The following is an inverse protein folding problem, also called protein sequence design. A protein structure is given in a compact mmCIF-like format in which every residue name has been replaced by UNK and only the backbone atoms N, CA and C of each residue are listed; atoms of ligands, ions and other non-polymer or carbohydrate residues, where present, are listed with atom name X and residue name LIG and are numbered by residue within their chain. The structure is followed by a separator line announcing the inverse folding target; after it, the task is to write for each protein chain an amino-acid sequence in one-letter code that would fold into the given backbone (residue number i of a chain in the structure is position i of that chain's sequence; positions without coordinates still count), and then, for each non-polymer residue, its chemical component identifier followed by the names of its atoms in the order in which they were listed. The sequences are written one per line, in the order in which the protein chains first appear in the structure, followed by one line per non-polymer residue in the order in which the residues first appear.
data_IF_915975487158
#
_entry.id   IF_915975487158
#
_cell.length_a   1.000
_cell.length_b   1.000
_cell.length_c   1.000
_cell.angle_alpha   90.00
_cell.angle_beta   90.00
_cell.angle_gamma   90.00
#
_symmetry.space_group_name_H-M   'P 1'
#
loop_
_entity.id
_entity.type
_entity.pdbx_description
1 polymer ?
#
# COMPACT_ATOMS: atom_id res chain seq x y z
N UNK A 1 21.32 -4.62 16.01
CA UNK A 1 21.47 -3.34 16.30
C UNK A 1 20.40 -2.94 17.03
N UNK A 2 19.95 -2.06 18.06
CA UNK A 2 18.95 -1.63 18.86
C UNK A 2 18.26 -0.71 18.11
N UNK A 3 16.61 -1.14 18.15
CA UNK A 3 15.74 0.11 17.69
C UNK A 3 15.64 1.05 18.48
N UNK A 4 16.52 2.20 17.31
CA UNK A 4 16.05 3.80 17.93
C UNK A 4 14.82 3.41 18.57
N UNK A 5 14.38 3.84 20.29
CA UNK A 5 13.15 4.53 20.64
C UNK A 5 12.80 5.80 20.26
N UNK A 6 12.14 5.94 18.68
CA UNK A 6 11.71 6.79 18.66
C UNK A 6 10.70 7.66 19.12
N UNK A 7 10.88 9.02 19.58
CA UNK A 7 10.35 9.59 20.42
C UNK A 7 8.77 9.97 20.11
N UNK A 8 8.57 9.56 21.33
CA UNK A 8 6.49 9.27 20.84
C UNK A 8 6.20 11.24 20.61
N UNK A 9 5.77 10.80 19.26
CA UNK A 9 5.02 12.76 18.88
C UNK A 9 4.15 12.11 19.78
N UNK A 10 3.37 13.35 20.07
CA UNK A 10 2.31 14.05 20.65
C UNK A 10 1.07 13.83 20.03
N UNK A 11 0.85 12.52 19.50
CA UNK A 11 -0.75 11.70 18.99
C UNK A 11 -1.65 11.96 19.76
N UNK A 12 -2.54 12.98 19.26
CA UNK A 12 -3.85 13.30 20.56
C UNK A 12 -5.03 12.18 20.90
N UNK A 13 -5.59 11.77 21.66
CA UNK A 13 -6.10 11.07 21.75
C UNK A 13 -7.41 10.67 20.73
N UNK A 14 -7.94 11.78 19.72
CA UNK A 14 -8.72 12.10 18.95
C UNK A 14 -8.03 11.59 17.39
N UNK A 15 -6.62 11.75 17.24
CA UNK A 15 -5.86 10.71 16.25
C UNK A 15 -5.80 9.08 16.47
N UNK A 16 -5.60 8.82 17.95
CA UNK A 16 -5.73 7.84 18.09
C UNK A 16 -6.86 7.02 17.99
N UNK A 17 -8.46 7.59 18.43
CA UNK A 17 -9.85 6.95 18.06
C UNK A 17 -9.46 6.72 16.09
N UNK A 18 -9.62 7.66 15.70
CA UNK A 18 -9.46 7.76 14.58
C UNK A 18 -8.75 6.67 13.77
N UNK A 19 -7.25 6.33 14.22
CA UNK A 19 -6.51 4.99 13.25
C UNK A 19 -7.33 3.76 13.79
N UNK A 20 -7.76 3.87 15.18
CA UNK A 20 -8.49 2.68 15.65
C UNK A 20 -9.73 2.71 15.02
N UNK A 21 -10.44 3.29 14.43
CA UNK A 21 -11.62 2.96 13.86
C UNK A 21 -11.33 2.83 12.07
N UNK A 22 -10.39 3.34 11.40
CA UNK A 22 -10.28 2.94 10.28
C UNK A 22 -9.38 1.74 10.51
N UNK A 23 -8.74 1.03 10.90
CA UNK A 23 -8.10 -0.06 11.11
C UNK A 23 -9.51 -1.32 11.61
N UNK A 24 -10.31 -0.96 12.22
CA UNK A 24 -11.73 -1.60 12.46
C UNK A 24 -12.58 -1.47 11.49
N UNK A 25 -12.33 -0.79 10.78
CA UNK A 25 -13.39 -0.51 9.49
C UNK A 25 -12.81 -1.71 8.47
N UNK A 26 -11.77 -1.61 8.16
CA UNK A 26 -10.57 -2.49 7.32
C UNK A 26 -11.02 -3.87 7.88
N UNK A 27 -10.83 -4.12 9.17
CA UNK A 27 -11.23 -5.79 9.68
C UNK A 27 -12.58 -6.07 9.25
N UNK A 28 -13.60 -5.36 9.81
CA UNK A 28 -14.81 -5.72 9.62
C UNK A 28 -15.22 -6.07 8.23
N UNK A 29 -14.90 -4.98 7.13
CA UNK A 29 -14.62 -5.19 6.13
C UNK A 29 -14.70 -6.18 4.85
N UNK A 30 -13.38 -6.83 5.80
CA UNK A 30 -12.75 -7.95 5.31
C UNK A 30 -13.26 -8.93 5.81
N UNK A 31 -13.76 -9.21 7.08
CA UNK A 31 -14.16 -10.05 7.42
C UNK A 31 -15.65 -10.42 6.71
N UNK A 32 -16.62 -9.30 6.67
CA UNK A 32 -17.67 -9.44 5.76
C UNK A 32 -17.42 -9.83 4.24
N UNK A 33 -15.97 -9.44 3.56
CA UNK A 33 -15.93 -10.00 1.86
C UNK A 33 -15.30 -11.39 2.20
N UNK A 34 -14.72 -11.76 3.31
CA UNK A 34 -15.07 -13.18 3.11
C UNK A 34 -15.94 -14.15 3.28
N UNK A 35 -17.27 -13.49 3.84
CA UNK A 35 -18.27 -14.62 4.46
C UNK A 35 -19.11 -13.87 2.89
N UNK A 36 -18.78 -13.14 2.23
CA UNK A 36 -19.60 -13.21 1.07
C UNK A 36 -18.64 -13.97 0.13
N UNK A 37 -17.25 -13.81 0.13
CA UNK A 37 -16.64 -15.02 -0.93
C UNK A 37 -17.23 -16.51 -0.76
N UNK A 38 -17.08 -16.99 0.67
CA UNK A 38 -17.59 -18.37 1.15
C UNK A 38 -19.09 -18.48 0.44
N UNK A 39 -19.46 -17.44 0.52
CA UNK A 39 -21.04 -17.59 0.20
C UNK A 39 -21.30 -17.88 -1.37
N UNK A 40 -19.92 -17.68 -2.51
CA UNK A 40 -20.24 -17.46 -3.93
C UNK A 40 -20.95 -16.06 -4.12
N UNK A 41 -20.71 -15.20 -3.83
CA UNK A 41 -21.47 -13.87 -3.89
C UNK A 41 -20.43 -12.75 -4.96
N UNK A 42 -18.83 -13.43 -4.05
CA UNK A 42 -17.93 -12.48 -5.06
C UNK A 42 -17.13 -13.30 -5.87
N UNK A 43 -17.09 -13.23 -7.19
CA UNK A 43 -16.31 -14.01 -7.91
C UNK A 43 -15.08 -14.00 -8.15
N UNK A 44 -13.89 -14.91 -8.71
CA UNK A 44 -12.53 -14.51 -9.36
C UNK A 44 -12.03 -14.49 -7.81
N UNK A 45 -10.78 -14.19 -7.65
CA UNK A 45 -10.00 -14.10 -6.65
C UNK A 45 -10.09 -12.78 -6.20
N UNK A 46 -10.23 -13.03 -4.29
CA UNK A 46 -10.67 -12.27 -3.39
C UNK A 46 -9.44 -12.29 -2.30
N UNK A 47 -8.86 -10.98 -2.11
CA UNK A 47 -7.30 -11.28 -0.94
C UNK A 47 -7.68 -10.37 -0.04
N UNK A 48 -8.28 -10.64 1.00
CA UNK A 48 -8.37 -10.09 2.00
C UNK A 48 -6.78 -9.69 2.83
N UNK A 49 -7.21 -8.05 3.15
CA UNK A 49 -5.92 -7.35 4.17
C UNK A 49 -5.86 -7.46 5.19
N UNK A 50 -7.04 -8.42 5.77
CA UNK A 50 -6.52 -9.01 6.95
C UNK A 50 -5.20 -8.87 7.82
N UNK A 51 -4.79 -8.38 8.57
CA UNK A 51 -3.48 -8.06 9.79
C UNK A 51 -2.65 -7.13 9.13
N UNK A 52 -2.57 -6.53 8.28
CA UNK A 52 -1.93 -5.28 7.59
C UNK A 52 -2.70 -3.87 7.95
N UNK A 53 -3.47 -3.49 8.45
CA UNK A 53 -4.50 -2.94 8.57
C UNK A 53 -3.63 -1.13 9.38
N UNK A 54 -2.84 -1.72 10.01
CA UNK A 54 -1.97 -0.63 10.91
C UNK A 54 -0.74 -0.41 9.39
N UNK A 55 -0.47 -1.21 8.51
CA UNK A 55 0.56 -0.57 7.47
C UNK A 55 0.05 0.68 6.75
N UNK A 56 -1.17 0.38 6.09
CA UNK A 56 -1.98 1.14 5.47
C UNK A 56 -2.46 2.41 6.21
N UNK A 57 -2.92 2.65 7.16
CA UNK A 57 -3.55 3.30 8.17
C UNK A 57 -2.38 4.45 8.62
N UNK A 58 -1.33 3.89 9.33
CA UNK A 58 -0.27 4.36 9.19
C UNK A 58 0.54 5.42 8.40
N UNK A 59 0.82 4.82 6.79
CA UNK A 59 0.81 5.65 5.98
C UNK A 59 0.06 7.05 5.44
N UNK A 60 -1.17 6.36 5.03
CA UNK A 60 -2.41 7.39 5.25
C UNK A 60 -2.12 8.76 6.10
N UNK A 61 -2.26 8.02 7.21
CA UNK A 61 -1.53 9.15 8.35
C UNK A 61 -0.40 10.32 8.48
N UNK A 62 0.70 10.03 7.38
CA UNK A 62 1.72 10.33 6.74
C UNK A 62 1.62 11.16 5.61
N UNK A 63 0.48 10.89 4.98
CA UNK A 63 0.29 10.86 3.43
C UNK A 63 -0.40 12.86 3.47
N UNK A 64 -0.01 13.63 2.89
CA UNK A 64 -0.97 14.59 2.19
C UNK A 64 -1.77 14.64 1.02
N UNK A 65 -2.60 15.94 1.35
CA UNK A 65 -3.30 15.97 0.06
C UNK A 65 -2.93 15.82 -1.64
N UNK A 66 -3.69 15.03 -2.35
CA UNK A 66 -2.92 15.03 -3.33
C UNK A 66 -1.81 14.38 -3.70
N UNK A 67 -1.24 13.24 -2.62
CA UNK A 67 -0.47 12.38 -2.74
C UNK A 67 -1.29 10.94 -2.97
N UNK A 68 -0.14 10.10 -4.43
CA UNK A 68 -1.03 9.39 -4.84
C UNK A 68 -0.49 7.75 -4.34
N UNK A 69 -1.58 6.87 -4.35
CA UNK A 69 -1.34 5.63 -3.78
C UNK A 69 -1.31 4.20 -5.21
N UNK A 70 -0.86 3.76 -4.94
CA UNK A 70 -0.69 2.27 -6.42
C UNK A 70 -0.44 1.12 -5.64
N UNK A 71 -1.43 -0.34 -5.48
CA UNK A 71 -0.71 -0.81 -5.12
C UNK A 71 -1.45 -2.37 -5.58
N UNK A 72 -0.94 -3.33 -5.51
CA UNK A 72 -1.22 -5.15 -6.09
C UNK A 72 -2.61 -4.88 -5.43
N UNK A 73 -2.98 -6.74 -5.87
CA UNK A 73 -4.29 -7.16 -6.26
C UNK A 73 -4.68 -7.34 -4.62
N UNK A 74 -3.67 -6.58 -3.45
CA UNK A 74 -4.30 -7.21 -1.69
C UNK A 74 -5.03 -5.38 -1.49
N UNK A 75 -6.15 -4.58 -1.60
CA UNK A 75 -6.14 -3.43 -2.57
C UNK A 75 -6.92 -2.72 -1.38
N UNK A 76 -8.10 -4.02 -0.80
CA UNK A 76 -9.25 -3.07 -0.16
C UNK A 76 -8.89 -2.27 0.99
N UNK A 77 -7.78 -2.35 1.58
CA UNK A 77 -7.34 -1.69 2.96
C UNK A 77 -7.16 -0.28 2.53
N UNK A 78 -6.12 -0.75 1.43
CA UNK A 78 -5.85 0.47 0.72
C UNK A 78 -6.78 1.64 0.30
N UNK A 79 -7.77 1.01 -0.62
CA UNK A 79 -9.62 1.90 -0.74
C UNK A 79 -9.91 2.78 0.18
N UNK A 80 -10.33 1.58 1.18
CA UNK A 80 -10.92 2.09 2.78
C UNK A 80 -10.22 3.70 3.29
N UNK A 81 -8.65 2.76 3.44
CA UNK A 81 -8.13 3.76 3.96
C UNK A 81 -7.17 5.40 3.29
N UNK A 82 -7.85 5.74 1.70
CA UNK A 82 -7.66 6.92 1.34
C UNK A 82 -9.23 7.18 0.75
N UNK A 83 -10.39 6.88 1.80
CA UNK A 83 -11.43 7.52 1.71
C UNK A 83 -12.88 7.17 0.53
N UNK A 84 -12.20 5.75 0.12
CA UNK A 84 -12.99 5.09 -0.75
C UNK A 84 -14.31 4.42 0.05
N UNK A 85 -15.49 4.57 -0.13
CA UNK A 85 -17.13 4.65 0.43
C UNK A 85 -17.07 2.80 0.46
N UNK A 86 -17.40 2.37 1.48
CA UNK A 86 -17.32 1.15 1.89
C UNK A 86 -17.90 0.58 1.20
N UNK A 87 -19.38 1.07 1.07
CA UNK A 87 -20.77 0.59 0.10
C UNK A 87 -20.30 0.70 -1.74
N UNK A 88 -19.47 1.03 -1.82
CA UNK A 88 -18.64 1.54 -3.30
C UNK A 88 -17.93 0.02 -3.25
N UNK A 89 -17.36 -0.03 -2.66
CA UNK A 89 -16.11 -1.42 -2.66
C UNK A 89 -17.19 -2.26 -2.72
N UNK A 90 -17.94 -2.77 -1.37
CA UNK A 90 -18.23 -3.75 -1.83
C UNK A 90 -19.71 -4.41 -3.04
N UNK A 91 -19.70 -3.24 -3.77
CA UNK A 91 -20.81 -3.09 -5.18
C UNK A 91 -20.00 -3.62 -6.01
N UNK A 92 -18.60 -3.34 -6.05
CA UNK A 92 -17.92 -3.81 -6.98
C UNK A 92 -17.43 -5.45 -6.23
N UNK A 93 -17.13 -5.74 -5.02
CA UNK A 93 -17.07 -6.64 -4.97
C UNK A 93 -17.75 -7.96 -5.36
N UNK A 94 -19.16 -7.84 -5.70
CA UNK A 94 -19.96 -8.24 -5.41
C UNK A 94 -20.35 -7.93 -7.21
N UNK A 95 -19.80 -7.73 -8.18
CA UNK A 95 -20.53 -7.48 -9.56
C UNK A 95 -21.53 -6.19 -9.62
N UNK A 96 -21.57 -5.14 -8.70
CA UNK A 96 -22.95 -4.31 -8.91
C UNK A 96 -22.21 -3.46 -9.95
N UNK A 97 -23.41 -2.59 -10.44
CA UNK A 97 -23.23 -1.16 -11.24
C UNK A 97 -22.59 0.40 -10.54
N UNK A 98 -23.04 0.05 -9.00
CA UNK A 98 -22.78 0.94 -8.17
C UNK A 98 -21.05 1.18 -7.92
N UNK A 99 -20.62 -0.12 -8.56
CA UNK A 99 -19.28 -0.20 -7.54
C UNK A 99 -18.36 0.99 -8.30
N UNK A 100 -16.65 0.85 -7.66
CA UNK A 100 -15.83 1.90 -8.50
C UNK A 100 -15.67 1.66 -9.72
N UNK A 101 -15.70 0.37 -10.48
CA UNK A 101 -15.38 0.40 -11.96
C UNK A 101 -16.47 -0.56 -12.27
N UNK A 102 -17.65 -0.27 -11.61
CA UNK A 102 -19.13 -0.64 -12.38
C UNK A 102 -19.21 -2.30 -12.06
N UNK A 103 -19.26 -2.90 -11.26
CA UNK A 103 -18.79 -4.26 -11.00
C UNK A 103 -18.11 -5.10 -12.59
N UNK A 104 -16.97 -4.28 -12.67
CA UNK A 104 -16.10 -4.88 -13.62
C UNK A 104 -15.06 -5.47 -13.47
N UNK A 105 -14.05 -4.44 -12.66
CA UNK A 105 -13.35 -4.87 -12.05
C UNK A 105 -12.75 -6.00 -10.40
N UNK A 106 -13.85 -6.08 -9.91
CA UNK A 106 -14.11 -6.96 -8.72
C UNK A 106 -12.69 -6.65 -7.76
N UNK A 107 -12.59 -7.81 -7.12
CA UNK A 107 -11.66 -7.04 -5.69
C UNK A 107 -10.34 -6.70 -5.94
N UNK A 108 -9.68 -7.10 -7.51
CA UNK A 108 -8.24 -6.62 -7.51
C UNK A 108 -8.16 -5.31 -8.41
N UNK A 109 -9.55 -4.59 -9.19
CA UNK A 109 -9.30 -3.58 -9.84
C UNK A 109 -10.27 -2.15 -9.89
N UNK A 110 -9.80 -1.99 -8.98
CA UNK A 110 -10.57 -0.82 -8.45
C UNK A 110 -10.30 0.69 -8.82
N UNK A 111 -10.50 1.93 -8.70
CA UNK A 111 -9.94 3.21 -9.54
C UNK A 111 -10.64 4.62 -8.28
N UNK A 112 -10.05 5.31 -8.11
CA UNK A 112 -10.93 6.51 -7.70
C UNK A 112 -9.80 7.89 -8.28
N UNK A 113 -10.27 8.52 -9.06
CA UNK A 113 -9.20 9.90 -9.29
C UNK A 113 -9.16 10.49 -8.21
N UNK A 114 -10.34 11.16 -7.95
CA UNK A 114 -10.41 11.73 -6.83
C UNK A 114 -10.09 11.32 -5.57
N UNK A 115 -9.97 10.24 -5.32
CA UNK A 115 -9.53 9.78 -4.09
C UNK A 115 -7.73 9.50 -4.23
N UNK A 116 -7.25 9.58 -5.32
CA UNK A 116 -5.78 10.21 -5.74
C UNK A 116 -5.31 8.24 -5.79
N UNK A 117 -6.30 7.35 -5.50
CA UNK A 117 -5.94 5.96 -5.93
C UNK A 117 -6.10 5.16 -7.28
N UNK A 118 -4.79 5.26 -7.47
CA UNK A 118 -4.54 4.12 -9.23
C UNK A 118 -4.31 2.75 -9.29
N UNK A 119 -5.12 1.85 -8.11
CA UNK A 119 -5.73 1.24 -8.39
C UNK A 119 -4.92 -0.24 -7.84
N UNK A 120 -5.68 -1.32 -7.78
CA UNK A 120 -4.67 -2.56 -7.54
C UNK A 120 -4.53 -2.98 -9.03
N UNK A 121 -3.53 -3.82 -8.98
CA UNK A 121 -2.40 -4.61 -10.35
C UNK A 121 -2.66 -6.13 -9.68
N UNK A 122 -3.29 -6.97 -11.02
CA UNK A 122 -3.57 -8.24 -10.92
C UNK A 122 -1.85 -8.67 -11.49
N UNK A 123 -1.58 -8.06 -12.51
CA UNK A 123 0.09 -8.50 -12.48
C UNK A 123 1.06 -7.94 -11.29
N UNK A 124 2.14 -9.31 -10.45
CA UNK A 124 2.62 -9.07 -9.46
C UNK A 124 3.94 -8.51 -10.26
N UNK A 125 4.28 -6.98 -9.50
CA UNK A 125 5.46 -5.90 -9.19
C UNK A 125 5.29 -5.02 -10.26
N UNK A 126 3.48 -4.67 -11.36
CA UNK A 126 3.33 -3.86 -12.01
C UNK A 126 2.98 -2.45 -11.60
N UNK A 127 2.63 -2.43 -10.50
CA UNK A 127 2.30 -1.41 -10.29
C UNK A 127 3.59 -0.76 -9.53
N UNK A 128 4.95 -0.73 -9.08
CA UNK A 128 5.74 -0.47 -9.06
C UNK A 128 7.02 0.42 -9.87
N UNK A 129 6.88 0.45 -11.69
CA UNK A 129 6.80 1.12 -12.51
C UNK A 129 5.31 2.14 -12.89
N UNK A 130 4.63 1.79 -12.13
CA UNK A 130 3.46 2.68 -12.56
C UNK A 130 3.68 3.70 -11.34
N UNK A 131 3.60 3.20 -10.29
CA UNK A 131 3.87 4.31 -9.14
C UNK A 131 5.08 4.99 -9.58
N UNK A 132 6.70 4.80 -10.10
CA UNK A 132 7.51 5.91 -10.41
C UNK A 132 6.76 6.71 -11.58
N UNK A 133 6.12 6.18 -12.46
CA UNK A 133 5.62 6.90 -13.59
C UNK A 133 4.38 7.99 -13.39
N UNK A 134 3.49 7.91 -11.72
CA UNK A 134 3.24 8.79 -11.54
C UNK A 134 3.93 9.51 -10.79
N UNK A 135 4.79 8.99 -10.05
CA UNK A 135 6.04 10.12 -9.70
C UNK A 135 6.77 11.14 -10.39
N UNK A 136 7.29 10.37 -11.27
CA UNK A 136 7.69 11.22 -12.24
C UNK A 136 6.46 12.38 -12.88
N UNK A 137 5.49 11.98 -13.34
CA UNK A 137 4.57 12.92 -13.09
C UNK A 137 4.34 14.20 -13.07
N UNK A 138 4.55 13.83 -11.01
CA UNK A 138 4.41 15.13 -10.38
C UNK A 138 5.41 15.86 -10.33
N UNK A 139 6.75 15.11 -10.33
CA UNK A 139 7.74 15.94 -10.16
C UNK A 139 8.08 16.63 -12.08
N UNK A 140 7.83 16.34 -12.88
CA UNK A 140 7.72 17.07 -14.22
C UNK A 140 6.80 18.30 -14.01
N UNK A 141 5.32 17.77 -13.16
CA UNK A 141 4.81 18.98 -13.21
C UNK A 141 4.96 20.21 -12.20
N UNK A 142 5.82 19.65 -10.90
CA UNK A 142 6.51 20.26 -9.55
C UNK A 142 5.12 20.87 -8.92
N UNK A 143 4.42 19.82 -8.52
CA UNK A 143 3.15 20.00 -7.80
C UNK A 143 3.82 19.73 -6.48
N UNK A 144 4.67 19.04 -6.28
CA UNK A 144 5.49 18.80 -4.57
C UNK A 144 4.87 17.51 -3.96
N UNK A 145 3.88 16.89 -5.24
CA UNK A 145 3.21 15.23 -4.67
C UNK A 145 4.15 14.19 -4.45
N UNK A 146 3.87 13.21 -3.49
CA UNK A 146 4.48 12.13 -3.36
C UNK A 146 3.43 10.64 -3.88
N UNK A 147 3.83 10.05 -4.20
CA UNK A 147 3.23 8.18 -4.90
C UNK A 147 3.59 7.49 -3.70
N UNK A 148 2.89 6.67 -3.15
CA UNK A 148 2.99 5.55 -2.20
C UNK A 148 2.79 4.14 -3.19
N UNK A 149 4.22 3.67 -3.62
CA UNK A 149 4.01 2.46 -4.36
C UNK A 149 3.80 1.52 -3.78
N UNK A 150 2.65 0.53 -3.21
CA UNK A 150 3.20 -0.81 -2.41
C UNK A 150 3.17 -1.73 -2.97
N UNK A 151 3.58 -3.27 -2.59
CA UNK A 151 4.08 -4.46 -3.50
C UNK A 151 4.34 -5.21 -2.40
N UNK A 152 4.48 -6.87 -2.49
CA UNK A 152 4.61 -7.90 -1.55
C UNK A 152 5.92 -8.09 -1.42
N UNK A 153 6.22 -8.50 -0.35
CA UNK A 153 7.60 -10.02 -0.23
C UNK A 153 8.21 -10.29 -2.10
N UNK A 154 7.22 -11.29 -2.68
CA UNK A 154 6.91 -12.30 -2.97
C UNK A 154 7.36 -10.71 -4.69
N UNK A 155 6.52 -10.23 -4.37
CA UNK A 155 7.05 -9.49 -5.67
C UNK A 155 8.36 -8.51 -5.88
N UNK A 156 8.66 -8.17 -4.54
CA UNK A 156 10.35 -7.70 -4.23
C UNK A 156 10.89 -8.65 -5.37
N UNK A 157 11.02 -9.74 -5.88
CA UNK A 157 12.06 -10.41 -6.22
C UNK A 157 11.97 -10.00 -7.70
N UNK A 158 10.67 -9.27 -8.51
CA UNK A 158 10.55 -9.33 -9.75
C UNK A 158 11.90 -8.22 -10.51
N UNK A 159 12.55 -8.49 -11.42
CA UNK A 159 13.32 -7.57 -12.46
C UNK A 159 13.17 -6.16 -12.45
N UNK A 160 12.31 -6.23 -13.04
CA UNK A 160 10.91 -4.47 -12.98
C UNK A 160 11.35 -3.82 -12.19
N UNK A 161 11.28 -4.34 -10.71
CA UNK A 161 11.75 -3.41 -8.88
C UNK A 161 12.43 -2.95 -9.13
N UNK A 162 13.79 -3.58 -9.10
CA UNK A 162 15.26 -3.39 -9.77
C UNK A 162 15.58 -1.97 -10.78
N UNK A 163 14.71 -2.58 -11.81
CA UNK A 163 14.91 -1.54 -12.93
C UNK A 163 13.80 -0.20 -12.74
N UNK A 164 12.59 -0.01 -12.08
CA UNK A 164 12.47 0.97 -11.42
C UNK A 164 13.17 1.69 -10.49
N UNK A 165 13.61 1.07 -9.50
CA UNK A 165 14.58 1.60 -8.38
C UNK A 165 15.76 2.50 -9.01
N UNK A 166 16.55 1.92 -9.99
CA UNK A 166 17.36 2.26 -10.80
C UNK A 166 16.60 3.89 -11.38
N UNK A 167 15.55 4.05 -12.03
CA UNK A 167 15.07 4.93 -12.92
C UNK A 167 14.73 5.93 -11.70
N UNK A 168 14.09 5.69 -11.01
CA UNK A 168 13.73 6.89 -9.46
C UNK A 168 14.84 7.14 -9.19
N UNK A 169 16.09 6.71 -8.99
CA UNK A 169 17.02 7.22 -7.75
C UNK A 169 17.77 7.88 -8.62
N UNK A 170 18.13 7.81 -10.14
CA UNK A 170 18.50 8.47 -11.19
C UNK A 170 18.13 9.82 -11.62
N UNK A 171 16.03 9.81 -11.37
CA UNK A 171 15.65 11.21 -11.56
C UNK A 171 15.26 11.34 -10.54
N UNK A 172 15.47 11.24 -9.09
CA UNK A 172 15.26 11.86 -7.61
C UNK A 172 13.54 11.96 -7.87
N UNK A 173 12.69 10.57 -8.37
CA UNK A 173 11.22 11.06 -8.37
C UNK A 173 11.05 10.72 -6.93
N UNK A 174 9.82 12.12 -6.62
CA UNK A 174 9.36 11.17 -5.36
C UNK A 174 7.84 10.15 -5.17
N UNK A 175 8.58 9.30 -4.92
CA UNK A 175 7.91 7.79 -4.82
C UNK A 175 8.74 6.99 -3.34
N UNK A 176 7.93 6.94 -2.42
CA UNK A 176 8.07 5.70 -1.52
C UNK A 176 7.45 4.24 -1.65
N UNK A 177 8.62 3.44 -2.10
CA UNK A 177 8.40 1.90 -2.10
C UNK A 177 7.96 1.68 -0.87
N UNK A 178 6.72 0.47 -0.44
CA UNK A 178 6.29 0.27 0.52
C UNK A 178 6.20 -1.67 0.29
N UNK A 179 7.62 -2.17 1.23
CA UNK A 179 7.23 -3.50 0.85
C UNK A 179 6.48 -4.39 2.29
N UNK A 180 5.22 -4.43 1.60
CA UNK A 180 4.26 -5.30 2.93
C UNK A 180 4.60 -6.85 2.96
N UNK A 181 5.63 -6.85 3.80
CA UNK A 181 6.47 -8.56 4.13
C UNK A 181 5.10 -9.13 4.96
N UNK A 182 4.30 -9.71 4.40
CA UNK A 182 3.41 -10.81 5.59
C UNK A 182 4.30 -12.47 5.17
N UNK A 183 5.33 -12.69 4.22
CA UNK A 183 6.11 -13.29 4.44
C UNK A 183 6.19 -14.26 4.03
N UNK A 184 4.65 -14.61 2.73
CA UNK A 184 3.90 -15.73 2.09
C UNK A 184 4.08 -14.98 0.90
N UNK A 185 4.20 -15.16 -0.30
CA UNK A 185 3.45 -15.64 -1.95
C UNK A 185 2.79 -16.63 -2.42
N UNK A 186 1.87 -16.49 -2.22
CA UNK A 186 0.63 -17.70 -2.11
C UNK A 186 1.26 -18.63 -1.37
N UNK A 187 1.86 -20.21 -2.26
CA UNK A 187 2.50 -21.33 -0.89
C UNK A 187 3.76 -21.04 -1.09
N UNK A 188 4.69 -20.06 -1.16
CA UNK A 188 5.58 -19.76 -1.38
C UNK A 188 6.52 -18.79 0.12
N UNK A 189 7.25 -19.43 0.78
CA UNK A 189 8.07 -18.71 2.16
C UNK A 189 8.75 -17.30 1.40
N UNK A 190 9.29 -16.45 2.26
CA UNK A 190 10.41 -15.55 1.94
C UNK A 190 11.17 -16.08 2.43
N UNK A 191 11.37 -17.03 3.11
CA UNK A 191 12.94 -18.02 3.44
C UNK A 191 13.46 -18.90 2.34
N UNK A 192 11.90 -19.42 1.36
CA UNK A 192 12.15 -20.36 -0.05
C UNK A 192 13.13 -19.37 -0.75
N UNK A 193 12.56 -17.99 -1.41
CA UNK A 193 12.67 -17.48 -2.52
C UNK A 193 13.48 -16.47 -2.39
N UNK A 194 14.19 -15.76 -1.04
CA UNK A 194 14.86 -14.66 -1.34
C UNK A 194 16.03 -15.20 -0.23
N UNK A 195 16.77 -14.80 -0.59
CA UNK A 195 18.52 -14.67 -0.33
C UNK A 195 18.72 -14.00 0.45
N UNK A 196 18.23 -13.02 0.72
CA UNK A 196 18.48 -11.97 1.90
C UNK A 196 16.72 -11.85 2.99
N UNK A 197 16.95 -12.08 4.11
CA UNK A 197 15.99 -11.69 5.00
C UNK A 197 15.38 -10.14 5.32
N UNK A 198 16.59 -9.45 5.01
CA UNK A 198 16.48 -8.13 4.95
C UNK A 198 16.04 -7.12 3.44
N UNK A 199 14.76 -7.43 3.38
CA UNK A 199 14.30 -6.84 2.07
C UNK A 199 14.02 -5.54 1.84
N UNK A 200 14.14 -4.64 3.24
CA UNK A 200 14.02 -3.40 2.87
C UNK A 200 15.35 -2.45 2.48
N UNK A 201 16.57 -3.26 2.48
CA UNK A 201 17.65 -3.17 2.11
C UNK A 201 18.16 -3.16 0.82
N UNK A 202 16.83 -3.89 -0.37
CA UNK A 202 17.06 -3.85 -1.61
C UNK A 202 17.52 -2.35 -2.23
N UNK A 203 16.74 -2.05 -1.63
CA UNK A 203 17.28 -0.30 -2.71
C UNK A 203 18.46 -0.07 -2.50
N UNK A 204 19.11 0.01 -1.29
CA UNK A 204 20.71 0.70 -1.11
C UNK A 204 21.45 0.42 -2.12
N UNK A 205 21.92 -0.67 -2.93
CA UNK A 205 22.38 -0.36 -4.36
C UNK A 205 22.09 0.48 -5.32
N UNK A 206 20.95 1.29 -5.13
CA UNK A 206 20.48 2.18 -5.82
C UNK A 206 20.88 3.56 -5.21
N UNK A 207 21.25 3.67 -4.37
CA UNK A 207 21.41 4.47 -2.64
C UNK A 207 20.17 5.09 -2.24
N UNK A 208 18.79 4.50 -2.20
CA UNK A 208 17.41 4.12 -2.29
C UNK A 208 17.44 4.22 -0.52
N UNK A 209 17.29 4.94 0.59
CA UNK A 209 17.28 4.47 1.90
C UNK A 209 16.03 3.48 2.20
N UNK A 210 15.68 2.69 3.18
CA UNK A 210 15.26 1.97 3.53
C UNK A 210 15.23 1.24 4.93
N UNK A 211 14.10 1.11 5.81
CA UNK A 211 14.28 0.82 6.94
C UNK A 211 13.08 -0.73 7.23
N UNK A 212 13.15 -1.14 7.85
CA UNK A 212 12.07 -1.99 8.68
C UNK A 212 11.90 -1.61 9.45
N UNK A 213 10.07 -1.33 9.70
CA UNK A 213 9.03 -1.08 10.47
C UNK A 213 8.22 -2.12 11.23
N UNK A 214 7.92 -2.20 11.99
CA UNK A 214 6.93 -3.13 12.43
C UNK A 214 5.48 -2.31 12.18
N UNK A 215 4.80 -3.24 11.19
CA UNK A 215 3.73 -2.79 10.40
C UNK A 215 2.42 -3.34 11.54
N UNK A 216 2.90 -3.85 12.87
CA UNK A 216 1.61 -3.88 13.67
C UNK A 216 1.18 -2.45 14.32
N UNK A 217 2.28 -1.94 14.88
CA UNK A 217 1.92 -0.73 14.86
C UNK A 217 2.33 0.86 14.57
N UNK A 218 0.65 0.94 14.62
CA UNK A 218 0.58 1.87 13.54
C UNK A 218 1.00 3.49 13.54
N UNK A 219 1.62 3.81 14.71
CA UNK A 219 2.36 5.05 15.32
C UNK A 219 3.77 4.48 14.78
N UNK A 220 4.35 3.28 15.03
CA UNK A 220 5.39 3.24 13.85
C UNK A 220 5.69 3.58 12.93
N UNK A 221 4.45 2.66 12.00
CA UNK A 221 4.66 3.14 10.20
C UNK A 221 4.21 4.33 9.94
N UNK A 222 3.17 5.13 10.91
CA UNK A 222 3.31 6.99 10.67
C UNK A 222 4.57 7.86 10.72
N UNK A 223 5.42 7.21 11.37
CA UNK A 223 6.91 7.83 12.09
C UNK A 223 7.84 7.53 10.99
N UNK A 224 7.91 6.28 10.26
CA UNK A 224 7.91 5.50 9.42
C UNK A 224 8.02 6.68 7.51
N UNK A 225 6.94 6.52 7.54
CA UNK A 225 6.21 7.07 6.66
C UNK A 225 6.31 9.03 6.43
N UNK A 226 6.41 9.74 7.08
CA UNK A 226 6.93 11.13 7.74
C UNK A 226 7.82 11.05 7.30
N UNK A 227 8.88 10.34 7.53
CA UNK A 227 10.58 10.38 7.27
C UNK A 227 10.44 9.90 6.05
N UNK A 228 10.27 8.96 5.68
CA UNK A 228 10.51 8.71 3.58
C UNK A 228 9.59 9.55 2.83
N UNK A 229 8.31 10.28 3.50
CA UNK A 229 7.56 11.80 2.70
C UNK A 229 8.39 12.83 2.89
N UNK A 230 9.29 12.85 3.47
CA UNK A 230 10.23 14.07 4.03
C UNK A 230 11.09 14.12 3.26
N UNK A 231 11.56 13.22 2.88
CA UNK A 231 13.03 12.79 2.28
C UNK A 231 12.58 12.63 0.62
N UNK A 232 11.29 12.67 0.44
CA UNK A 232 10.32 12.41 -1.18
C UNK A 232 10.59 14.16 -1.26
N UNK A 233 9.99 14.95 -0.35
CA UNK A 233 9.84 16.23 -0.79
C UNK A 233 11.15 17.29 -1.02
#
# INVERSE_FOLDING_TARGET
MAAKKTSKANVSKDDLLHYYREMLLIRRFEEKAGQLYGMGLIGGFCHLYIGQEAVVVGLEAAAEEGDKRVTSYRDHGHMLACGMEANGVMAELTGRSGGYSKGKGGSMHMFSKEKHFYGGHGIVGAQVPIGAGLAFADKYLGNGRVTFAYFGDGAANQGQVYETFNMAALWDLPVVFVIENNQYAMGTSQQRSTSSAEIYERGRAFGIPGEAVDGMDVLAVKAAGETAVAHCR
#
